data_IF_863636229856
#
_entry.id   IF_863636229856
#
_cell.length_a   1.000
_cell.length_b   1.000
_cell.length_c   1.000
_cell.angle_alpha   90.00
_cell.angle_beta   90.00
_cell.angle_gamma   90.00
#
_symmetry.space_group_name_H-M   'P 1'
#
loop_
_entity.id
_entity.type
_entity.pdbx_description
1 polymer ?
#
# COMPACT_ATOMS: atom_id res chain seq x y z
N UNK A 1 -16.21 -27.41 -11.64
CA UNK A 1 -15.63 -26.91 -12.72
C UNK A 1 -14.77 -26.08 -11.72
N UNK A 2 -13.71 -26.03 -11.73
CA UNK A 2 -12.93 -25.28 -11.13
C UNK A 2 -11.85 -24.03 -12.10
N UNK A 3 -12.51 -22.75 -12.79
CA UNK A 3 -12.21 -22.29 -13.38
C UNK A 3 -10.70 -21.77 -13.33
N UNK A 4 -9.71 -22.06 -14.05
CA UNK A 4 -7.79 -21.33 -13.44
C UNK A 4 -7.63 -20.09 -13.62
N UNK A 5 -6.69 -19.93 -12.83
CA UNK A 5 -6.23 -18.44 -12.95
C UNK A 5 -6.47 -17.78 -14.45
N UNK A 6 -5.57 -18.56 -15.42
CA UNK A 6 -5.16 -18.17 -16.37
C UNK A 6 -6.54 -18.13 -17.70
N UNK A 7 -7.11 -18.50 -17.13
CA UNK A 7 -8.43 -19.28 -18.20
C UNK A 7 -9.07 -17.66 -17.69
N UNK A 8 -9.37 -17.28 -16.51
CA UNK A 8 -9.82 -15.95 -16.09
C UNK A 8 -9.19 -14.95 -16.47
N UNK A 9 -7.87 -14.48 -16.48
CA UNK A 9 -7.38 -13.80 -17.05
C UNK A 9 -7.20 -13.77 -18.34
N UNK A 10 -7.27 -14.79 -19.05
CA UNK A 10 -7.86 -14.71 -20.84
C UNK A 10 -9.00 -14.24 -21.13
N UNK A 11 -10.05 -14.18 -20.24
CA UNK A 11 -11.49 -14.38 -20.21
C UNK A 11 -11.86 -12.97 -20.14
N UNK A 12 -11.03 -12.11 -19.14
CA UNK A 12 -11.63 -11.13 -19.22
C UNK A 12 -10.44 -9.98 -19.21
N UNK A 13 -9.18 -10.20 -19.31
CA UNK A 13 -8.12 -9.24 -20.18
C UNK A 13 -7.27 -8.82 -18.62
N UNK A 14 -7.53 -9.41 -17.72
CA UNK A 14 -6.72 -8.80 -16.60
C UNK A 14 -5.59 -9.81 -16.11
N UNK A 15 -4.60 -8.77 -15.73
CA UNK A 15 -3.51 -9.97 -15.40
C UNK A 15 -3.59 -10.89 -14.21
N UNK A 16 -2.77 -12.27 -14.84
CA UNK A 16 -3.06 -13.58 -13.76
C UNK A 16 -3.21 -13.28 -12.11
N UNK A 17 -1.33 -12.13 -12.02
CA UNK A 17 -1.47 -12.23 -10.61
C UNK A 17 -2.67 -11.09 -10.08
N UNK A 18 -3.12 -10.25 -10.66
CA UNK A 18 -4.25 -9.46 -10.11
C UNK A 18 -5.57 -10.47 -9.89
N UNK A 19 -5.73 -11.46 -10.83
CA UNK A 19 -6.60 -12.90 -10.73
C UNK A 19 -6.76 -13.55 -9.13
N UNK A 20 -5.37 -13.69 -9.10
CA UNK A 20 -5.05 -14.39 -7.56
C UNK A 20 -5.16 -13.45 -6.35
N UNK A 21 -4.85 -12.36 -7.02
CA UNK A 21 -5.17 -11.41 -5.40
C UNK A 21 -6.67 -11.26 -4.99
N UNK A 22 -7.46 -10.81 -6.09
CA UNK A 22 -9.08 -10.63 -5.96
C UNK A 22 -9.49 -12.28 -5.49
N UNK A 23 -9.23 -13.66 -5.77
CA UNK A 23 -9.16 -14.85 -5.54
C UNK A 23 -9.18 -14.89 -4.09
N UNK A 24 -7.91 -14.67 -3.33
CA UNK A 24 -7.62 -14.67 -2.10
C UNK A 24 -8.38 -13.57 -1.27
N UNK A 25 -8.64 -12.89 -1.82
CA UNK A 25 -9.09 -11.49 -1.13
C UNK A 25 -10.85 -12.39 -0.92
N UNK A 26 -11.31 -12.91 -1.84
CA UNK A 26 -12.72 -13.51 -1.60
C UNK A 26 -12.75 -14.61 -0.54
N UNK A 27 -11.75 -15.22 -0.53
CA UNK A 27 -11.44 -16.49 0.22
C UNK A 27 -11.43 -15.51 1.85
N UNK A 28 -11.20 -14.48 1.84
CA UNK A 28 -10.82 -14.03 3.52
C UNK A 28 -12.24 -12.80 3.68
N UNK A 29 -12.74 -12.23 2.88
CA UNK A 29 -13.52 -11.41 2.96
C UNK A 29 -15.29 -12.56 2.85
N UNK A 30 -15.05 -13.02 1.52
CA UNK A 30 -16.45 -14.28 1.56
C UNK A 30 -17.50 -13.35 1.21
N UNK A 31 -17.14 -11.84 0.76
CA UNK A 31 -18.11 -10.62 0.22
C UNK A 31 -17.66 -10.28 -1.35
N UNK A 32 -18.03 -10.21 -2.45
CA UNK A 32 -17.35 -10.01 -3.51
C UNK A 32 -17.44 -8.50 -3.68
N UNK A 33 -18.47 -7.51 -2.67
CA UNK A 33 -18.53 -6.06 -2.80
C UNK A 33 -17.39 -5.38 -1.83
N UNK A 34 -16.87 -6.30 -0.87
CA UNK A 34 -16.06 -5.69 0.07
C UNK A 34 -14.71 -5.87 -0.43
N UNK A 35 -14.76 -6.66 -1.36
CA UNK A 35 -13.22 -7.11 -2.08
C UNK A 35 -13.42 -5.75 -3.39
N UNK A 36 -13.90 -5.39 -4.37
CA UNK A 36 -14.04 -4.76 -4.99
C UNK A 36 -14.57 -3.25 -4.59
N UNK A 37 -14.82 -2.75 -3.45
CA UNK A 37 -15.24 -1.62 -3.09
C UNK A 37 -13.99 -1.37 -1.99
N UNK A 38 -13.10 -2.21 -1.53
CA UNK A 38 -11.80 -2.21 -0.85
C UNK A 38 -11.11 -1.23 -1.37
N UNK A 39 -10.80 -0.19 -0.61
CA UNK A 39 -10.07 0.90 -0.40
C UNK A 39 -8.34 0.49 -1.17
N UNK A 40 -8.24 1.08 -2.33
CA UNK A 40 -6.86 0.41 -2.85
C UNK A 40 -5.94 0.78 -0.98
N UNK A 41 -4.86 -0.77 -1.12
CA UNK A 41 -4.35 -1.04 0.41
C UNK A 41 -3.31 0.82 0.08
N UNK A 42 -3.41 1.45 -0.47
CA UNK A 42 -2.82 3.11 -0.23
C UNK A 42 -3.25 3.53 1.06
N UNK A 43 -3.76 3.00 2.18
CA UNK A 43 -4.09 2.80 3.06
C UNK A 43 -1.96 3.16 3.94
N UNK A 44 -1.71 4.78 3.24
CA UNK A 44 -0.54 4.86 3.93
C UNK A 44 -0.59 5.10 5.00
N UNK A 45 0.16 4.40 5.79
CA UNK A 45 0.07 4.03 7.51
C UNK A 45 0.11 5.77 7.39
N UNK A 46 -0.99 5.93 8.44
CA UNK A 46 -0.96 8.06 8.95
C UNK A 46 0.46 8.12 9.55
N UNK A 47 0.90 9.24 9.18
CA UNK A 47 2.14 9.02 10.09
C UNK A 47 2.33 9.65 11.28
N UNK A 48 2.35 9.63 12.25
CA UNK A 48 2.08 10.01 13.73
C UNK A 48 2.05 11.38 13.53
N UNK A 49 1.54 12.57 14.02
CA UNK A 49 1.53 13.82 13.88
C UNK A 49 2.51 14.03 14.03
N UNK A 50 3.55 13.57 15.29
CA UNK A 50 4.44 14.07 16.16
C UNK A 50 5.68 13.76 14.81
N UNK A 51 5.62 12.69 14.43
CA UNK A 51 6.90 12.28 13.18
C UNK A 51 6.63 13.92 12.08
N UNK A 52 5.44 14.30 11.79
CA UNK A 52 5.40 15.42 10.48
C UNK A 52 5.80 16.61 11.25
N UNK A 53 5.22 17.10 12.54
CA UNK A 53 5.87 17.90 13.24
C UNK A 53 8.02 18.44 13.63
N UNK A 54 8.09 16.73 13.61
CA UNK A 54 9.89 16.96 13.59
C UNK A 54 10.26 16.48 12.64
N UNK A 55 9.63 16.47 11.33
CA UNK A 55 10.66 16.94 10.12
C UNK A 55 10.42 18.37 10.08
N UNK A 56 9.03 19.07 10.04
CA UNK A 56 9.21 20.08 10.19
C UNK A 56 9.87 21.04 10.78
N UNK A 57 10.06 20.70 11.63
CA UNK A 57 10.95 21.73 12.65
C UNK A 57 12.76 21.56 12.33
N UNK A 58 13.18 20.04 11.73
CA UNK A 58 14.42 20.08 10.60
C UNK A 58 14.38 20.91 9.71
N UNK A 59 13.53 20.60 9.13
CA UNK A 59 13.58 22.04 7.47
C UNK A 59 13.78 23.31 7.93
N UNK A 60 12.95 23.72 8.99
CA UNK A 60 12.72 24.77 9.03
C UNK A 60 13.79 25.06 9.29
N UNK A 61 15.12 24.53 10.51
CA UNK A 61 15.62 25.47 11.27
C UNK A 61 17.44 24.72 9.41
N UNK A 62 17.03 23.83 9.16
CA UNK A 62 18.02 23.14 8.06
C UNK A 62 17.21 22.75 6.99
N UNK A 63 16.93 24.06 6.05
CA UNK A 63 16.95 23.38 5.06
C UNK A 63 17.41 22.74 3.75
N UNK A 64 18.50 22.57 3.85
CA UNK A 64 19.51 22.28 2.95
C UNK A 64 19.91 20.64 3.78
N UNK A 65 19.56 20.07 4.94
CA UNK A 65 19.25 18.77 5.15
C UNK A 65 19.18 17.89 3.88
N UNK A 66 19.96 16.88 3.72
CA UNK A 66 19.52 15.68 3.12
C UNK A 66 18.45 14.94 3.80
N UNK A 67 17.28 13.99 2.96
CA UNK A 67 16.41 13.28 3.59
C UNK A 67 16.55 12.06 4.32
N UNK A 68 17.54 11.76 3.64
CA UNK A 68 18.50 10.59 3.92
C UNK A 68 19.09 10.91 5.69
N UNK A 69 19.73 11.71 5.79
CA UNK A 69 20.09 12.03 7.45
C UNK A 69 19.00 12.78 8.03
N UNK A 70 17.84 13.13 7.81
CA UNK A 70 16.51 13.42 8.30
C UNK A 70 16.15 12.05 8.79
N UNK A 71 15.90 10.59 7.57
CA UNK A 71 15.36 9.62 8.17
C UNK A 71 16.25 8.99 9.17
N UNK A 72 18.02 8.99 9.03
CA UNK A 72 18.60 8.50 10.16
C UNK A 72 18.20 8.90 11.80
N UNK A 73 18.09 10.35 11.33
CA UNK A 73 17.61 10.59 12.94
C UNK A 73 16.11 10.54 13.97
N UNK A 74 15.44 10.52 12.75
CA UNK A 74 13.84 9.87 12.79
C UNK A 74 13.73 8.33 13.13
N UNK A 75 14.94 7.64 13.23
CA UNK A 75 15.46 5.97 13.45
C UNK A 75 14.36 5.57 12.07
N UNK A 76 13.64 5.80 10.91
CA UNK A 76 12.75 5.04 9.91
C UNK A 76 13.74 4.70 8.73
N UNK A 77 14.79 4.81 8.86
CA UNK A 77 15.87 3.69 7.80
C UNK A 77 15.97 2.12 8.21
N UNK A 78 15.10 1.49 8.42
CA UNK A 78 15.43 0.17 8.23
C UNK A 78 14.88 -0.34 7.35
#
# INVERSE_FOLDING_TARGET
HTISNTQVSELLGIERRRVAELRQQLKDTRDPRAVVDRPSSSARKARSPDFITRVSDIFEHDPSRSIRDVAKELDVSH
#
